data_IF_824371227646
#
_entry.id   IF_824371227646
#
_cell.length_a   1.000
_cell.length_b   1.000
_cell.length_c   1.000
_cell.angle_alpha   90.00
_cell.angle_beta   90.00
_cell.angle_gamma   90.00
#
_symmetry.space_group_name_H-M   'P 1'
#
loop_
_entity.id
_entity.type
_entity.pdbx_description
1 polymer ?
#
# COMPACT_ATOMS: atom_id res chain seq x y z
N UNK A 1 18.14 25.22 -5.55
CA UNK A 1 17.32 26.27 -6.14
C UNK A 1 16.10 25.87 -5.97
N UNK A 2 14.86 26.63 -5.80
CA UNK A 2 13.17 25.77 -5.57
C UNK A 2 13.15 25.24 -7.30
N UNK A 3 13.83 25.67 -8.37
CA UNK A 3 13.90 25.11 -10.06
C UNK A 3 14.69 23.83 -9.77
N UNK A 4 15.57 23.65 -9.23
CA UNK A 4 16.82 22.59 -8.83
C UNK A 4 15.59 21.35 -8.58
N UNK A 5 15.14 21.32 -6.87
CA UNK A 5 13.79 20.86 -6.86
C UNK A 5 12.99 20.21 -7.54
N UNK A 6 12.19 21.72 -8.23
CA UNK A 6 11.18 20.61 -9.11
C UNK A 6 11.63 20.19 -10.57
N UNK A 7 12.31 20.20 -10.77
CA UNK A 7 13.11 19.49 -12.20
C UNK A 7 13.70 18.42 -11.19
N UNK A 8 14.52 17.78 -10.00
CA UNK A 8 14.31 16.58 -9.65
C UNK A 8 13.12 15.73 -9.21
N UNK A 9 11.80 15.98 -8.94
CA UNK A 9 10.74 15.38 -8.62
C UNK A 9 10.21 15.51 -10.08
N UNK A 10 10.08 16.36 -11.27
CA UNK A 10 9.79 15.77 -12.88
C UNK A 10 10.11 14.49 -13.34
N UNK A 11 11.90 14.20 -12.99
CA UNK A 11 12.71 13.18 -13.68
C UNK A 11 12.18 12.73 -12.56
N UNK A 12 11.82 12.62 -11.36
CA UNK A 12 11.36 10.90 -10.90
C UNK A 12 10.02 10.70 -11.13
N UNK A 13 9.22 11.36 -11.05
CA UNK A 13 7.60 10.95 -11.79
C UNK A 13 7.53 10.76 -13.11
N UNK A 14 8.56 11.09 -13.94
CA UNK A 14 8.80 10.54 -15.47
C UNK A 14 8.98 9.12 -15.06
N UNK A 15 10.05 9.12 -14.27
CA UNK A 15 10.69 7.29 -13.93
C UNK A 15 9.41 6.63 -13.22
N UNK A 16 8.89 7.26 -12.70
CA UNK A 16 7.83 6.05 -12.19
C UNK A 16 6.37 5.99 -12.60
N UNK A 17 6.21 6.66 -14.44
CA UNK A 17 5.38 6.83 -14.68
C UNK A 17 4.23 5.53 -15.26
N UNK A 18 5.49 4.23 -15.63
CA UNK A 18 4.42 3.01 -15.68
C UNK A 18 3.95 2.51 -14.94
N UNK A 19 4.61 2.67 -13.53
CA UNK A 19 3.89 1.83 -12.11
C UNK A 19 2.98 2.76 -11.82
N UNK A 20 3.27 4.25 -12.14
CA UNK A 20 1.72 4.64 -11.53
C UNK A 20 0.45 4.54 -12.43
N UNK A 21 0.33 3.89 -13.63
CA UNK A 21 -0.49 3.54 -14.34
C UNK A 21 -0.80 2.47 -14.12
N UNK A 22 -0.20 1.31 -13.97
CA UNK A 22 -0.40 0.16 -13.17
C UNK A 22 -1.42 0.36 -12.01
N UNK A 23 -1.22 1.20 -10.94
CA UNK A 23 -1.93 1.30 -9.91
C UNK A 23 -2.86 2.22 -10.14
N UNK A 24 -3.04 2.84 -11.41
CA UNK A 24 -4.66 3.54 -11.46
C UNK A 24 -5.10 2.55 -12.21
N UNK A 25 -5.01 1.79 -13.16
CA UNK A 25 -5.41 0.29 -13.81
C UNK A 25 -6.10 -0.51 -13.21
N UNK A 26 -5.52 -1.00 -11.70
CA UNK A 26 -5.73 -1.57 -10.81
C UNK A 26 -6.79 -0.98 -10.03
N UNK A 27 -6.57 0.31 -9.68
CA UNK A 27 -7.78 1.21 -9.32
C UNK A 27 -8.83 1.29 -9.53
N UNK A 28 -8.67 1.67 -10.99
CA UNK A 28 -9.95 1.17 -11.94
C UNK A 28 -10.77 0.09 -12.11
N UNK A 29 -9.87 -0.96 -11.90
CA UNK A 29 -10.19 -2.14 -11.91
C UNK A 29 -11.77 -2.33 -10.65
N UNK A 30 -10.77 -2.49 -9.27
CA UNK A 30 -11.91 -2.39 -8.07
C UNK A 30 -12.88 -1.42 -8.21
N UNK A 31 -12.85 -0.09 -8.78
CA UNK A 31 -13.90 0.50 -9.08
C UNK A 31 -15.27 -0.08 -9.86
N UNK A 32 -14.74 -0.01 -10.70
CA UNK A 32 -15.47 -0.55 -11.51
C UNK A 32 -16.40 -2.58 -11.24
N UNK A 33 -15.59 -3.28 -10.55
CA UNK A 33 -15.89 -4.31 -9.62
C UNK A 33 -16.88 -4.06 -8.92
N UNK A 34 -16.70 -3.25 -7.86
CA UNK A 34 -17.38 -2.32 -6.74
C UNK A 34 -18.67 -1.55 -7.24
N UNK A 35 -18.70 -1.30 -8.38
CA UNK A 35 -19.96 -0.28 -9.23
C UNK A 35 -20.85 -1.69 -9.53
N UNK A 36 -19.95 -2.55 -10.28
CA UNK A 36 -21.08 -3.93 -11.02
C UNK A 36 -21.26 -4.86 -9.79
N UNK A 37 -21.28 -4.76 -9.01
CA UNK A 37 -21.75 -5.55 -7.67
C UNK A 37 -22.65 -4.74 -7.14
N UNK A 38 -22.52 -3.56 -6.66
CA UNK A 38 -23.84 -2.17 -6.43
C UNK A 38 -24.42 -2.69 -7.35
N UNK A 39 -24.36 -2.52 -8.67
CA UNK A 39 -25.94 -2.82 -10.16
C UNK A 39 -26.38 -3.87 -9.46
N UNK A 40 -25.55 -5.38 -9.42
CA UNK A 40 -25.85 -6.73 -9.64
C UNK A 40 -26.77 -6.88 -7.75
N UNK A 41 -26.53 -6.18 -7.24
CA UNK A 41 -27.31 -6.45 -5.84
C UNK A 41 -28.52 -6.05 -5.27
N UNK A 42 -28.71 -4.54 -6.57
CA UNK A 42 -29.82 -3.78 -7.01
C UNK A 42 -30.95 -4.86 -7.76
N UNK A 43 -30.09 -5.78 -8.68
CA UNK A 43 -30.46 -6.49 -9.37
C UNK A 43 -31.40 -7.92 -8.52
N UNK A 44 -31.07 -8.16 -7.07
CA UNK A 44 -31.81 -9.08 -6.47
C UNK A 44 -30.45 -10.49 -6.41
N UNK A 45 -28.91 -10.20 -7.47
CA UNK A 45 -28.16 -11.23 -7.11
C UNK A 45 -27.65 -11.06 -5.70
N UNK A 46 -27.76 -12.64 -5.24
CA UNK A 46 -26.83 -12.96 -3.75
C UNK A 46 -25.00 -12.93 -3.82
N UNK A 47 -24.78 -11.86 -4.03
CA UNK A 47 -23.03 -11.69 -4.17
C UNK A 47 -22.08 -12.42 -2.90
N UNK A 48 -21.24 -13.47 -2.77
CA UNK A 48 -20.44 -13.10 -1.26
C UNK A 48 -19.79 -12.07 -1.13
N UNK A 49 -19.65 -12.04 0.00
CA UNK A 49 -19.37 -10.64 1.25
C UNK A 49 -17.99 -10.48 0.66
N UNK A 50 -17.22 -9.34 0.78
CA UNK A 50 -16.13 -8.91 0.63
C UNK A 50 -15.63 -9.61 1.96
N UNK A 51 -14.05 -9.88 2.24
CA UNK A 51 -13.15 -9.89 3.04
C UNK A 51 -13.52 -8.69 3.92
N UNK A 52 -13.15 -8.49 5.17
CA UNK A 52 -13.22 -7.44 6.10
C UNK A 52 -11.89 -6.45 5.91
N UNK A 53 -11.62 -5.20 5.35
CA UNK A 53 -10.64 -4.27 5.27
C UNK A 53 -9.62 -4.80 6.17
N UNK A 54 -9.85 -4.88 7.48
CA UNK A 54 -9.23 -5.30 8.57
C UNK A 54 -8.21 -6.66 9.15
N UNK A 55 -9.42 -7.53 7.99
CA UNK A 55 -8.63 -8.72 7.74
C UNK A 55 -7.42 -9.36 6.85
N UNK A 56 -7.32 -8.18 5.64
CA UNK A 56 -6.08 -8.31 4.51
C UNK A 56 -5.13 -8.43 4.92
N UNK A 57 -4.17 -8.93 4.90
CA UNK A 57 -2.85 -9.43 4.90
C UNK A 57 -2.01 -9.23 3.71
N UNK A 58 -0.30 -9.12 3.60
CA UNK A 58 -0.02 -9.03 2.50
C UNK A 58 1.03 -10.67 2.59
N UNK A 59 1.03 -11.47 1.45
CA UNK A 59 1.63 -12.39 1.19
C UNK A 59 3.18 -12.25 1.55
N UNK A 60 4.00 -13.09 2.14
CA UNK A 60 4.91 -13.44 2.12
C UNK A 60 6.33 -13.08 0.85
N UNK A 61 5.81 -13.30 -0.43
CA UNK A 61 6.30 -12.94 -1.47
C UNK A 61 6.51 -11.57 -1.49
N UNK A 62 5.64 -10.50 -1.53
CA UNK A 62 5.27 -9.18 -1.83
C UNK A 62 6.75 -8.66 -0.57
N UNK A 63 7.36 -8.96 0.13
CA UNK A 63 8.65 -8.75 0.71
C UNK A 63 9.47 -8.68 0.06
N UNK A 64 9.76 -10.14 -0.53
CA UNK A 64 11.07 -10.47 -1.38
C UNK A 64 10.87 -9.65 -3.10
N UNK A 65 9.42 -9.29 -3.47
CA UNK A 65 9.61 -8.32 -4.58
C UNK A 65 9.78 -6.86 -4.48
N UNK A 66 9.31 -6.20 -3.04
CA UNK A 66 9.98 -5.27 -2.47
C UNK A 66 11.55 -4.90 -2.24
N UNK A 67 12.31 -6.22 -1.90
CA UNK A 67 13.61 -6.25 -1.89
C UNK A 67 14.14 -6.32 -2.98
N UNK A 68 13.89 -7.28 -3.64
CA UNK A 68 14.45 -7.15 -4.90
C UNK A 68 14.41 -5.81 -5.83
N UNK A 69 13.48 -4.84 -5.34
CA UNK A 69 13.00 -3.69 -6.38
C UNK A 69 14.09 -2.51 -6.09
N UNK A 70 14.33 -3.32 -4.65
CA UNK A 70 15.37 -2.05 -3.49
C UNK A 70 16.93 -2.47 -4.14
N UNK A 71 17.08 -3.65 -4.52
CA UNK A 71 17.95 -4.56 -5.03
C UNK A 71 18.63 -4.07 -6.20
N UNK A 72 17.54 -3.80 -7.70
CA UNK A 72 17.57 -3.31 -8.23
C UNK A 72 18.18 -1.46 -8.32
N UNK A 73 17.48 -0.66 -7.59
CA UNK A 73 18.03 0.30 -7.94
C UNK A 73 19.40 0.24 -7.51
N UNK A 74 20.05 0.04 -6.21
CA UNK A 74 21.19 -0.14 -5.92
C UNK A 74 22.30 -0.68 -6.65
N UNK A 75 22.42 -1.68 -7.51
CA UNK A 75 22.78 -2.12 -8.76
C UNK A 75 22.21 -1.16 -9.49
N UNK A 76 21.81 -0.61 -10.23
CA UNK A 76 21.49 -0.22 -11.37
C UNK A 76 22.40 1.92 -10.94
N UNK A 77 21.83 2.19 -9.76
CA UNK A 77 22.89 2.97 -9.37
C UNK A 77 24.31 3.26 -9.91
N UNK A 78 24.75 1.57 -9.23
CA UNK A 78 26.50 1.49 -8.99
C UNK A 78 27.08 0.95 -9.39
N UNK A 79 26.38 0.07 -10.80
CA UNK A 79 26.99 0.00 -11.86
C UNK A 79 26.29 0.87 -13.38
N UNK A 80 25.49 2.20 -13.01
CA UNK A 80 25.22 2.76 -13.56
C UNK A 80 24.58 2.46 -15.09
N UNK A 81 23.34 1.32 -14.80
CA UNK A 81 22.86 0.72 -16.02
C UNK A 81 21.50 1.43 -15.50
N UNK A 82 20.67 2.23 -16.40
CA UNK A 82 19.52 3.04 -16.25
C UNK A 82 18.30 2.19 -16.27
N UNK A 83 18.60 1.35 -17.40
CA UNK A 83 17.18 0.31 -17.27
C UNK A 83 16.69 0.02 -15.96
N UNK A 84 18.00 -1.14 -15.18
CA UNK A 84 17.89 -1.92 -13.83
C UNK A 84 17.30 -0.77 -12.79
N UNK A 85 17.76 0.11 -12.88
CA UNK A 85 17.28 1.66 -11.80
C UNK A 85 15.98 1.75 -12.21
N UNK A 86 15.12 1.87 -13.18
CA UNK A 86 13.97 2.14 -13.57
C UNK A 86 12.75 1.04 -13.25
N UNK A 87 13.46 -0.16 -13.26
CA UNK A 87 12.51 -1.08 -13.33
C UNK A 87 12.50 -1.13 -11.79
N UNK A 88 13.93 -0.86 -10.61
CA UNK A 88 13.41 -1.13 -9.28
C UNK A 88 12.57 0.13 -8.60
N UNK A 89 12.82 1.30 -9.32
CA UNK A 89 11.54 2.47 -9.18
C UNK A 89 10.33 2.04 -9.27
N UNK A 90 10.15 1.61 -10.35
CA UNK A 90 9.05 0.94 -10.54
C UNK A 90 7.97 -0.14 -9.19
N UNK A 91 9.08 -1.14 -9.20
CA UNK A 91 8.98 -1.79 -8.24
C UNK A 91 8.33 -1.34 -6.94
N UNK A 92 9.51 -0.46 -6.50
CA UNK A 92 8.85 0.30 -5.31
C UNK A 92 8.00 1.05 -5.17
N UNK A 93 7.78 2.11 -5.90
CA UNK A 93 6.61 2.61 -6.48
C UNK A 93 5.21 1.90 -6.10
N UNK A 94 5.11 1.06 -6.99
CA UNK A 94 4.23 -0.43 -6.84
C UNK A 94 4.21 -0.95 -5.43
N UNK A 95 4.76 -1.33 -5.50
CA UNK A 95 4.94 -2.21 -3.65
C UNK A 95 4.87 -1.10 -2.28
N UNK A 96 5.38 -0.04 -2.12
CA UNK A 96 5.10 0.95 -1.42
C UNK A 96 3.31 1.88 -1.28
N UNK A 97 2.98 1.71 -2.33
CA UNK A 97 1.38 1.83 -2.12
C UNK A 97 0.68 0.53 -2.28
N UNK A 98 0.99 -1.11 -2.34
CA UNK A 98 0.28 -2.20 -1.96
C UNK A 98 0.70 -1.86 -0.48
N UNK A 99 1.77 -2.00 0.41
CA UNK A 99 2.48 -2.02 1.55
C UNK A 99 1.55 -0.94 2.72
N UNK A 100 1.19 0.15 1.92
CA UNK A 100 0.32 1.31 2.79
C UNK A 100 -0.77 1.47 2.67
N UNK A 101 -1.57 -0.04 1.48
CA UNK A 101 -2.72 -0.52 1.49
C UNK A 101 -2.88 -1.23 3.02
N UNK A 102 -1.86 -2.39 2.89
CA UNK A 102 -1.55 -3.33 4.26
C UNK A 102 -1.28 -2.64 5.24
N UNK A 103 -0.81 -1.58 5.39
CA UNK A 103 -0.74 -1.24 6.66
C UNK A 103 -2.05 -0.74 7.39
N UNK A 104 -2.93 0.27 6.60
CA UNK A 104 -4.17 0.73 6.52
C UNK A 104 -4.81 -0.16 7.46
N UNK A 105 -4.90 -1.45 6.74
CA UNK A 105 -5.31 -2.77 7.06
C UNK A 105 -5.57 -2.92 8.53
N UNK A 106 -3.41 -2.96 8.45
CA UNK A 106 -3.29 -3.43 10.16
C UNK A 106 -3.67 -2.38 10.89
N UNK A 107 -3.37 -1.30 10.57
CA UNK A 107 -4.56 -0.35 11.54
C UNK A 107 -5.61 -0.10 11.92
N UNK A 108 -6.20 -0.85 11.18
CA UNK A 108 -8.04 -0.83 11.01
C UNK A 108 -8.30 -1.67 12.03
N UNK A 109 -7.14 -3.10 12.33
CA UNK A 109 -7.41 -3.96 12.70
C UNK A 109 -7.08 -3.54 14.60
N UNK A 110 -5.98 -2.47 14.37
CA UNK A 110 -5.42 -2.02 15.86
C UNK A 110 -6.90 -1.59 16.70
N UNK A 111 -7.15 -0.76 15.26
CA UNK A 111 -8.66 0.66 16.04
C UNK A 111 -9.45 0.13 16.16
N UNK A 112 -9.95 -1.31 15.78
CA UNK A 112 -11.00 -2.27 15.71
C UNK A 112 -10.99 -3.08 17.31
N UNK A 113 -9.78 -3.47 17.47
CA UNK A 113 -9.65 -3.98 19.16
C UNK A 113 -9.86 -3.01 19.99
N UNK A 114 -8.84 -1.77 19.60
CA UNK A 114 -9.29 -1.23 21.45
C UNK A 114 -10.83 -0.29 20.97
N UNK A 115 -11.30 -0.66 20.05
CA UNK A 115 -12.83 -0.25 20.40
C UNK A 115 -13.22 1.30 19.45
N UNK A 116 -11.91 1.88 18.92
CA UNK A 116 -12.38 3.19 18.56
C UNK A 116 -13.61 3.58 17.99
N UNK A 117 -14.42 4.98 18.28
CA UNK A 117 -15.13 4.80 17.55
C UNK A 117 -14.52 5.67 15.93
N UNK A 118 -15.56 5.27 14.91
CA UNK A 118 -15.78 5.19 13.57
C UNK A 118 -14.98 6.50 12.95
N UNK A 119 -15.78 8.06 13.50
CA UNK A 119 -14.90 9.18 13.64
C UNK A 119 -13.22 9.54 13.32
N UNK A 120 -13.02 8.64 14.39
CA UNK A 120 -11.96 9.23 14.79
C UNK A 120 -11.06 7.69 14.14
N UNK A 121 -11.05 7.00 13.83
CA UNK A 121 -10.51 6.02 12.20
C UNK A 121 -10.17 6.43 11.28
N UNK A 122 -11.70 7.34 10.58
CA UNK A 122 -11.03 8.39 9.50
C UNK A 122 -10.28 9.26 9.55
N UNK A 123 -10.56 10.19 10.81
CA UNK A 123 -8.91 11.31 11.06
C UNK A 123 -7.63 10.24 11.39
N UNK A 124 -7.79 9.05 11.65
CA UNK A 124 -6.26 8.20 11.61
C UNK A 124 -6.07 8.38 10.50
N UNK A 125 -7.19 7.70 9.46
CA UNK A 125 -6.71 7.42 7.86
C UNK A 125 -5.89 8.65 7.10
N UNK A 126 -6.94 9.94 7.25
CA UNK A 126 -6.81 11.09 6.56
C UNK A 126 -5.21 11.55 7.18
N UNK A 127 -4.73 11.30 8.52
CA UNK A 127 -3.59 11.50 8.97
C UNK A 127 -2.81 11.09 8.71
N UNK A 128 -2.68 9.64 8.42
CA UNK A 128 -1.92 8.57 7.44
C UNK A 128 -1.64 8.82 6.11
N UNK A 129 -2.70 9.39 5.63
CA UNK A 129 -2.48 9.42 4.01
C UNK A 129 -1.55 10.64 3.39
N UNK A 130 -2.14 11.89 4.28
CA UNK A 130 -1.50 12.75 4.33
C UNK A 130 -0.13 13.42 4.86
N UNK A 131 0.54 12.77 5.82
CA UNK A 131 1.54 12.84 6.53
C UNK A 131 2.28 11.52 6.56
N UNK A 132 3.30 12.61 5.35
CA UNK A 132 4.49 11.23 4.87
C UNK A 132 5.28 10.64 5.93
N UNK A 133 5.60 10.91 7.31
CA UNK A 133 6.29 10.43 8.03
C UNK A 133 5.09 9.21 8.77
N UNK A 134 4.05 9.50 8.95
CA UNK A 134 2.72 8.18 8.99
C UNK A 134 2.20 7.39 8.33
N UNK A 135 2.71 7.72 6.92
CA UNK A 135 2.93 6.89 5.94
C UNK A 135 3.82 5.62 5.57
N UNK A 136 4.76 6.50 5.86
CA UNK A 136 6.13 5.66 5.97
C UNK A 136 6.13 4.65 7.20
N UNK A 137 5.94 5.52 8.51
CA UNK A 137 5.53 4.36 9.68
C UNK A 137 4.59 3.27 9.08
N UNK A 138 3.39 3.22 8.74
CA UNK A 138 2.63 2.71 8.56
C UNK A 138 2.89 1.84 7.46
N UNK A 139 3.44 2.02 6.74
CA UNK A 139 4.37 1.02 5.53
C UNK A 139 5.06 -0.13 5.98
N UNK A 140 6.13 0.87 6.82
CA UNK A 140 7.12 -0.36 7.68
C UNK A 140 6.67 -1.23 8.43
N UNK A 141 5.34 -0.79 9.53
CA UNK A 141 4.51 -1.91 9.94
C UNK A 141 3.90 -2.99 9.38
N UNK A 142 3.24 -2.83 8.14
CA UNK A 142 2.79 -3.77 7.36
C UNK A 142 4.01 -4.72 7.15
N UNK A 143 5.22 -4.14 6.52
CA UNK A 143 6.17 -4.89 6.41
C UNK A 143 6.69 -5.98 7.40
N UNK A 144 6.72 -5.24 8.72
CA UNK A 144 6.86 -6.26 9.77
C UNK A 144 5.76 -7.12 10.33
N UNK A 145 4.65 -6.70 9.93
CA UNK A 145 3.46 -7.75 10.04
C UNK A 145 3.68 -9.26 9.31
N UNK A 146 4.15 -8.90 8.24
CA UNK A 146 4.29 -10.24 7.38
C UNK A 146 5.03 -11.28 8.62
N UNK A 147 6.06 -11.46 9.24
CA UNK A 147 6.88 -11.72 9.79
C UNK A 147 6.77 -11.88 11.48
N UNK A 148 6.32 -10.94 11.93
CA UNK A 148 5.95 -11.47 13.42
C UNK A 148 4.95 -11.29 13.79
N UNK A 149 3.68 -11.04 12.69
CA UNK A 149 2.07 -11.07 12.61
C UNK A 149 2.19 -10.25 14.05
N UNK A 150 1.65 -8.91 13.84
CA UNK A 150 1.21 -8.29 15.00
C UNK A 150 -0.29 -8.48 15.80
N UNK A 151 -1.33 -9.03 14.67
CA UNK A 151 -2.55 -9.56 14.93
C UNK A 151 -2.59 -10.82 15.83
N UNK A 152 -2.15 -11.64 15.80
CA UNK A 152 -1.60 -12.88 16.92
C UNK A 152 -1.12 -12.08 17.67
N UNK A 153 -0.60 -11.09 18.15
CA UNK A 153 0.18 -10.58 19.42
C UNK A 153 -1.13 -9.98 20.02
N UNK A 154 -1.94 -9.35 19.38
CA UNK A 154 -2.64 -8.40 19.65
C UNK A 154 -3.65 -9.21 20.56
N UNK A 155 -4.20 -10.31 19.81
CA UNK A 155 -5.06 -11.36 20.32
C UNK A 155 -4.77 -12.07 21.78
N UNK A 156 -3.77 -12.40 21.57
CA UNK A 156 -3.25 -12.35 22.70
C UNK A 156 -3.11 -12.14 24.34
N UNK A 157 -2.96 -11.03 23.58
CA UNK A 157 -3.42 -9.47 25.06
C UNK A 157 -4.78 -9.70 25.46
N UNK A 158 -5.47 -9.71 24.46
CA UNK A 158 -6.90 -9.15 24.79
C UNK A 158 -7.33 -10.20 25.22
N UNK A 159 -6.84 -11.67 25.61
CA UNK A 159 -7.60 -13.02 26.23
C UNK A 159 -7.27 -13.03 27.65
#
# INVERSE_FOLDING_TARGET
SLKDSLTQTMSIVRMAFPGMIILASIFDTILNYWVARLILKRFGYKLANFSLFSSWRAHKSFFWSYLLGMVFIILGTTYKIPLLNKIGVNIQVFFTVVFLIYGLSLTAYILEQFKIKNFLKWVIYILVCFQPILSQIVTWAAILDIWIDFRKIIDTKNE
#
